data_IF_213992895515
#
_entry.id   IF_213992895515
#
_cell.length_a   1.000
_cell.length_b   1.000
_cell.length_c   1.000
_cell.angle_alpha   90.00
_cell.angle_beta   90.00
_cell.angle_gamma   90.00
#
_symmetry.space_group_name_H-M   'P 1'
#
loop_
_entity.id
_entity.type
_entity.pdbx_description
1 polymer ?
#
# COMPACT_ATOMS: atom_id res chain seq x y z
N UNK A 1 14.87 4.90 7.86
CA UNK A 1 14.52 3.75 7.25
C UNK A 1 15.63 2.69 7.21
N UNK A 2 15.32 1.15 6.91
CA UNK A 2 15.84 0.63 6.17
C UNK A 2 16.86 0.57 5.11
N UNK A 3 18.00 0.05 5.05
CA UNK A 3 18.83 -0.03 3.34
C UNK A 3 18.80 -1.37 3.34
N UNK A 4 18.28 -2.32 2.19
CA UNK A 4 18.92 -3.90 2.34
C UNK A 4 19.69 -4.01 0.26
N UNK A 5 20.27 -4.71 0.63
CA UNK A 5 21.15 -4.56 -1.31
C UNK A 5 20.46 -6.72 -1.77
N UNK A 6 19.86 -6.76 -2.21
CA UNK A 6 19.32 -7.96 -2.99
C UNK A 6 19.70 -8.42 -3.91
N UNK A 7 20.33 -9.86 -4.38
CA UNK A 7 20.16 -10.01 -5.59
C UNK A 7 19.15 -10.85 -6.29
N UNK A 8 19.00 -10.95 -7.55
CA UNK A 8 17.16 -11.47 -8.08
C UNK A 8 17.68 -12.83 -7.16
N UNK A 9 16.29 -13.78 -6.79
CA UNK A 9 15.55 -14.82 -6.04
C UNK A 9 16.09 -14.56 -4.74
N UNK A 10 16.55 -13.40 -4.38
CA UNK A 10 16.32 -13.65 -2.90
C UNK A 10 15.41 -12.25 -2.20
N UNK A 11 15.46 -13.08 -0.58
CA UNK A 11 14.29 -12.32 -0.11
C UNK A 11 14.65 -11.61 1.06
N UNK A 12 13.34 -10.64 1.46
CA UNK A 12 12.88 -9.92 2.51
C UNK A 12 12.16 -10.08 3.62
N UNK A 13 12.21 -10.85 4.89
CA UNK A 13 11.38 -11.27 5.37
C UNK A 13 10.53 -9.57 6.76
N UNK A 14 9.44 -9.47 6.99
CA UNK A 14 8.78 -7.98 7.31
C UNK A 14 7.59 -9.31 8.54
N UNK A 15 7.31 -8.26 9.72
CA UNK A 15 6.68 -8.60 10.61
C UNK A 15 6.74 -10.07 11.05
N UNK A 16 7.79 -11.14 11.18
CA UNK A 16 7.81 -12.36 11.54
C UNK A 16 7.39 -13.11 10.65
N UNK A 17 7.71 -12.46 9.37
CA UNK A 17 7.80 -13.23 8.22
C UNK A 17 6.11 -12.64 7.34
N UNK A 18 4.99 -12.55 8.36
CA UNK A 18 3.91 -12.30 7.67
C UNK A 18 3.88 -11.50 5.70
N UNK A 19 4.91 -10.60 6.31
CA UNK A 19 4.76 -9.80 4.76
C UNK A 19 6.31 -10.83 4.16
N UNK A 20 6.22 -10.86 2.99
CA UNK A 20 7.68 -11.89 2.32
C UNK A 20 7.51 -10.27 1.06
N UNK A 21 8.90 -9.96 0.55
CA UNK A 21 9.58 -9.33 -0.46
C UNK A 21 10.46 -10.26 -1.60
N UNK A 22 10.21 -10.36 -2.41
CA UNK A 22 10.99 -10.78 -3.14
C UNK A 22 11.59 -10.59 -4.64
N UNK A 23 12.59 -10.20 -4.58
CA UNK A 23 13.38 -9.90 -6.24
C UNK A 23 13.33 -10.36 -7.30
N UNK A 24 12.50 -10.11 -8.35
CA UNK A 24 11.76 -11.17 -8.99
C UNK A 24 12.72 -11.21 -10.20
N UNK A 25 13.10 -9.66 -10.83
CA UNK A 25 14.36 -9.82 -11.89
C UNK A 25 14.62 -7.89 -12.11
N UNK A 26 15.48 -7.82 -12.75
CA UNK A 26 15.47 -6.01 -13.22
C UNK A 26 15.57 -6.64 -14.47
N UNK A 27 14.90 -5.15 -15.10
CA UNK A 27 14.79 -5.42 -16.67
C UNK A 27 15.50 -3.71 -17.20
N UNK A 28 16.65 -3.59 -17.20
CA UNK A 28 17.39 -1.99 -17.32
C UNK A 28 16.84 -1.51 -15.79
N UNK A 29 16.26 -0.41 -15.73
CA UNK A 29 15.93 0.20 -14.05
C UNK A 29 14.59 -0.29 -13.89
N UNK A 30 14.04 -0.97 -14.47
CA UNK A 30 12.68 -1.39 -13.43
C UNK A 30 13.05 -2.50 -13.18
N UNK A 31 12.78 -2.85 -11.21
CA UNK A 31 12.98 -3.85 -10.84
C UNK A 31 11.39 -4.43 -10.57
N UNK A 32 11.35 -6.18 -10.91
CA UNK A 32 10.10 -6.92 -10.06
C UNK A 32 10.54 -7.12 -8.90
N UNK A 33 9.37 -6.65 -8.70
CA UNK A 33 9.27 -6.74 -6.46
C UNK A 33 8.20 -7.99 -6.48
N UNK A 34 8.60 -8.85 -6.17
CA UNK A 34 6.96 -10.18 -5.64
C UNK A 34 7.02 -9.65 -4.41
N UNK A 35 5.51 -9.47 -3.84
CA UNK A 35 5.13 -9.04 -2.63
C UNK A 35 4.05 -9.89 -2.13
N UNK A 36 4.18 -10.81 -1.21
CA UNK A 36 3.19 -12.07 -0.53
C UNK A 36 3.05 -11.37 1.18
N UNK A 37 1.88 -11.15 1.25
CA UNK A 37 1.22 -10.94 2.33
C UNK A 37 -0.36 -11.77 2.64
N UNK A 38 -0.17 -11.66 4.17
CA UNK A 38 -2.16 -11.64 4.07
C UNK A 38 -3.04 -10.46 3.44
N UNK A 39 -4.93 -11.12 3.30
CA UNK A 39 -5.48 -10.55 2.96
C UNK A 39 -5.84 -9.27 3.44
N UNK A 40 -5.45 -8.65 4.65
CA UNK A 40 -5.56 -8.22 5.46
C UNK A 40 -4.63 -6.81 5.41
N UNK A 41 -3.70 -6.64 4.69
CA UNK A 41 -2.93 -6.05 4.90
C UNK A 41 -2.92 -5.96 3.55
N UNK A 42 -3.34 -4.10 2.96
CA UNK A 42 -3.27 -3.78 1.05
C UNK A 42 -1.81 -3.51 1.23
N UNK A 43 -1.93 -4.04 -0.34
CA UNK A 43 -0.45 -3.87 -0.99
C UNK A 43 -0.60 -3.04 -2.31
N UNK A 44 -0.12 -1.60 -2.30
CA UNK A 44 -0.23 -0.55 -3.56
C UNK A 44 0.71 -0.09 -4.42
N UNK A 45 1.00 0.33 -5.47
CA UNK A 45 1.88 1.49 -5.75
C UNK A 45 1.92 2.55 -4.72
N UNK A 46 2.32 3.56 -4.68
CA UNK A 46 2.22 4.66 -4.33
C UNK A 46 1.08 5.39 -4.74
N UNK A 47 1.03 5.63 -6.07
CA UNK A 47 -0.11 6.58 -6.51
C UNK A 47 -1.04 5.80 -6.68
N UNK A 48 -1.40 4.87 -6.35
CA UNK A 48 -2.85 4.21 -5.98
C UNK A 48 -2.84 4.58 -4.65
N UNK A 49 -2.41 4.48 -3.91
CA UNK A 49 -2.22 4.30 -2.49
C UNK A 49 -2.69 5.82 -2.05
N UNK A 50 -2.20 6.89 -2.96
CA UNK A 50 -2.72 8.48 -2.13
C UNK A 50 -4.04 8.51 -3.11
N UNK A 51 -3.88 8.21 -4.70
CA UNK A 51 -5.49 8.11 -4.95
C UNK A 51 -6.69 7.24 -3.93
N UNK A 52 -6.47 6.10 -3.36
CA UNK A 52 -7.35 5.73 -2.51
C UNK A 52 -7.46 6.84 -1.20
N UNK A 53 -6.26 6.95 -0.68
CA UNK A 53 -6.31 7.81 0.54
C UNK A 53 -7.35 8.99 0.20
N UNK A 54 -7.30 10.49 -0.91
CA UNK A 54 -7.95 11.24 -1.45
C UNK A 54 -9.28 11.51 -1.44
N UNK A 55 -9.55 9.85 -1.68
CA UNK A 55 -11.11 9.34 -2.28
C UNK A 55 -11.82 8.88 -1.02
N UNK A 56 -10.73 8.17 0.20
CA UNK A 56 -11.52 8.24 1.34
C UNK A 56 -11.85 9.25 2.17
N UNK A 57 -10.94 9.96 1.89
CA UNK A 57 -11.02 11.55 2.61
C UNK A 57 -12.51 12.24 2.58
N UNK A 58 -12.53 12.34 1.07
CA UNK A 58 -13.38 13.19 -0.16
C UNK A 58 -14.73 12.66 0.71
N UNK A 59 -14.95 11.40 0.67
CA UNK A 59 -16.13 10.63 1.25
C UNK A 59 -16.52 11.06 2.56
N UNK A 60 -15.83 10.80 3.88
CA UNK A 60 -15.61 10.90 5.00
C UNK A 60 -16.29 12.59 5.14
N UNK A 61 -15.65 13.71 4.42
CA UNK A 61 -15.99 15.00 4.10
C UNK A 61 -17.29 15.02 3.84
N UNK A 62 -17.79 14.45 2.67
CA UNK A 62 -19.79 14.55 2.53
C UNK A 62 -20.14 13.62 3.41
N UNK A 63 -20.01 12.57 3.97
CA UNK A 63 -20.65 12.00 5.28
C UNK A 63 -20.73 13.43 6.04
N UNK A 64 -19.75 13.82 6.96
CA UNK A 64 -20.39 14.82 7.74
C UNK A 64 -20.78 16.02 7.24
N UNK A 65 -20.72 15.99 6.13
CA UNK A 65 -21.62 17.39 5.85
C UNK A 65 -23.17 17.18 5.63
N UNK A 66 -23.52 15.80 4.92
CA UNK A 66 -25.22 15.19 5.08
C UNK A 66 -25.12 15.37 6.62
N UNK A 67 -24.61 14.23 7.27
CA UNK A 67 -24.82 14.50 8.76
C UNK A 67 -25.05 15.72 9.35
N UNK A 68 -24.08 16.76 9.65
CA UNK A 68 -24.32 18.25 10.19
C UNK A 68 -25.35 18.97 9.24
N UNK A 69 -26.42 18.57 8.09
CA UNK A 69 -26.88 19.12 7.15
C UNK A 69 -28.86 18.41 8.07
N UNK A 70 -28.55 17.10 8.37
CA UNK A 70 -29.69 16.15 8.69
C UNK A 70 -29.48 16.53 10.40
N UNK A 71 -28.49 17.20 10.70
CA UNK A 71 -29.18 17.60 12.55
C UNK A 71 -29.47 19.07 12.82
N UNK A 72 -29.62 19.77 11.66
CA UNK A 72 -30.24 21.33 11.32
C UNK A 72 -31.92 20.94 11.04
N UNK A 73 -32.21 19.76 10.90
CA UNK A 73 -33.81 19.96 10.18
C UNK A 73 -34.57 19.30 10.93
#
# INVERSE_FOLDING_TARGET
MLTLIRRIGEEIYIDKGKIKVTLLFQKGELIGVGIKAPRSIDIDRKEVFIRKCIAQHELEKKKKQEELAASNT
#
